data_IF_268032822484
#
_entry.id   IF_268032822484
#
_cell.length_a   1.000
_cell.length_b   1.000
_cell.length_c   1.000
_cell.angle_alpha   90.00
_cell.angle_beta   90.00
_cell.angle_gamma   90.00
#
_symmetry.space_group_name_H-M   'P 1'
#
loop_
_entity.id
_entity.type
_entity.pdbx_description
1 polymer ?
#
# COMPACT_ATOMS: atom_id res chain seq x y z
N UNK A 1 -21.34 -22.39 16.74
CA UNK A 1 -21.75 -21.27 17.05
C UNK A 1 -20.68 -20.23 15.94
N UNK A 2 -21.10 -19.09 15.00
CA UNK A 2 -19.96 -18.29 14.15
C UNK A 2 -20.00 -17.09 14.90
N UNK A 3 -18.84 -16.90 15.84
CA UNK A 3 -19.12 -15.19 16.42
C UNK A 3 -18.55 -14.48 15.50
N UNK A 4 -19.59 -13.56 15.45
CA UNK A 4 -19.43 -12.05 15.02
C UNK A 4 -18.26 -11.40 15.30
N UNK A 5 -16.73 -10.71 14.92
CA UNK A 5 -16.06 -9.87 15.60
C UNK A 5 -16.49 -8.57 14.36
N UNK A 6 -15.61 -7.63 15.10
CA UNK A 6 -15.97 -6.17 14.71
C UNK A 6 -14.44 -6.05 13.99
N UNK A 7 -14.73 -5.01 13.05
CA UNK A 7 -12.95 -4.57 12.00
C UNK A 7 -11.94 -4.32 13.14
N UNK A 8 -12.11 -4.18 14.00
CA UNK A 8 -11.19 -3.52 15.29
C UNK A 8 -10.57 -4.69 16.08
N UNK A 9 -11.61 -5.35 16.00
CA UNK A 9 -11.09 -6.89 16.87
C UNK A 9 -10.33 -7.67 15.99
N UNK A 10 -10.35 -7.65 14.54
CA UNK A 10 -9.77 -8.16 13.93
C UNK A 10 -8.52 -7.45 13.37
N UNK A 11 -8.35 -6.24 13.50
CA UNK A 11 -7.41 -5.10 13.41
C UNK A 11 -6.29 -5.46 14.32
N UNK A 12 -7.01 -5.71 15.74
CA UNK A 12 -6.10 -6.28 16.69
C UNK A 12 -5.79 -7.69 16.93
N UNK A 13 -6.26 -8.39 16.52
CA UNK A 13 -5.94 -9.84 15.78
C UNK A 13 -5.08 -10.64 15.19
N UNK A 14 -4.45 -8.91 13.94
CA UNK A 14 -3.96 -9.09 12.76
C UNK A 14 -2.51 -8.78 13.05
N UNK A 15 -3.02 -7.62 14.28
CA UNK A 15 -1.23 -7.08 14.93
C UNK A 15 0.09 -7.98 14.89
N UNK A 16 0.49 -8.36 14.24
CA UNK A 16 2.14 -8.74 14.02
C UNK A 16 2.04 -10.56 13.49
N UNK A 17 1.17 -10.59 11.88
CA UNK A 17 0.84 -11.27 11.01
C UNK A 17 0.54 -10.87 9.94
N UNK A 18 0.43 -9.37 9.47
CA UNK A 18 0.21 -8.65 8.60
C UNK A 18 1.77 -8.83 7.86
N UNK A 19 1.50 -8.86 6.95
CA UNK A 19 3.00 -8.47 5.97
C UNK A 19 3.16 -6.83 6.45
N UNK A 20 4.27 -6.66 6.50
CA UNK A 20 5.44 -5.08 6.48
C UNK A 20 4.48 -4.07 5.34
N UNK A 21 4.49 -4.84 3.86
CA UNK A 21 4.41 -3.67 3.12
C UNK A 21 3.29 -4.52 2.09
N UNK A 22 2.75 -4.04 1.01
CA UNK A 22 2.15 -4.76 -0.03
C UNK A 22 2.47 -3.86 -1.26
N UNK A 23 2.74 -4.59 -1.75
CA UNK A 23 3.36 -4.45 -3.41
C UNK A 23 1.28 -4.55 -4.61
N UNK A 24 0.93 -3.04 -5.24
CA UNK A 24 0.18 -3.26 -6.11
C UNK A 24 1.03 -3.09 -7.15
N UNK A 25 0.65 -4.49 -7.93
CA UNK A 25 1.10 -4.59 -9.48
C UNK A 25 0.29 -3.61 -10.24
N UNK A 26 0.89 -3.11 -11.37
CA UNK A 26 0.10 -2.95 -12.71
C UNK A 26 -1.62 -3.44 -13.06
N UNK A 27 -1.66 -4.47 -12.67
CA UNK A 27 -2.52 -5.29 -13.26
C UNK A 27 -3.37 -5.77 -11.63
N UNK A 28 -3.24 -4.79 -11.01
CA UNK A 28 -4.10 -4.34 -9.56
C UNK A 28 -4.00 -6.31 -9.06
N UNK A 29 -2.91 -6.44 -8.69
CA UNK A 29 -2.71 -7.26 -7.89
C UNK A 29 -2.45 -7.31 -6.58
N UNK A 30 -2.62 -7.33 -5.28
CA UNK A 30 -1.70 -7.22 -3.99
C UNK A 30 -1.09 -8.75 -4.25
N UNK A 31 -0.02 -8.04 -3.51
CA UNK A 31 1.14 -9.30 -3.12
C UNK A 31 1.63 -8.83 -2.03
N UNK A 32 1.83 -9.48 -0.65
CA UNK A 32 2.37 -9.35 0.35
C UNK A 32 3.96 -9.00 0.40
N UNK A 33 4.62 -8.19 0.89
CA UNK A 33 5.70 -7.95 1.46
C UNK A 33 5.82 -7.88 2.91
N UNK A 34 6.47 -8.49 3.12
CA UNK A 34 7.77 -8.60 4.15
C UNK A 34 9.26 -8.02 4.14
N UNK A 35 9.31 -6.80 4.75
CA UNK A 35 10.33 -5.62 4.84
C UNK A 35 11.64 -5.92 6.14
N UNK A 36 12.72 -5.54 5.46
CA UNK A 36 13.51 -5.55 6.62
C UNK A 36 13.25 -4.68 7.72
N UNK A 37 13.68 -5.76 9.04
CA UNK A 37 13.35 -4.47 10.22
C UNK A 37 14.30 -3.77 10.13
N UNK A 38 14.88 -2.97 9.32
CA UNK A 38 15.49 -1.82 9.13
C UNK A 38 14.60 -0.67 8.27
N UNK A 39 14.47 0.49 9.01
CA UNK A 39 13.87 1.44 8.67
C UNK A 39 14.27 2.16 8.17
N UNK A 40 15.51 2.83 8.33
CA UNK A 40 16.63 3.81 7.97
C UNK A 40 16.84 3.45 6.21
N UNK A 41 16.31 2.47 5.78
CA UNK A 41 16.77 1.75 4.16
C UNK A 41 15.37 1.48 3.98
N UNK A 42 14.01 2.06 3.67
CA UNK A 42 13.08 2.04 3.22
C UNK A 42 12.93 2.19 1.66
N UNK A 43 13.77 3.34 1.54
CA UNK A 43 13.56 3.98 0.13
C UNK A 43 14.36 3.30 -1.25
N UNK A 44 15.58 2.41 -0.41
CA UNK A 44 16.17 1.34 -0.95
C UNK A 44 15.74 0.72 -1.25
N UNK A 45 14.43 -0.60 0.09
CA UNK A 45 13.94 -1.29 -0.35
C UNK A 45 12.76 -1.01 -1.10
N UNK A 46 12.38 0.28 -1.20
CA UNK A 46 11.09 0.16 -1.92
C UNK A 46 11.58 0.36 -3.89
N UNK A 47 12.59 0.55 -3.79
CA UNK A 47 13.44 0.77 -5.04
C UNK A 47 13.34 -0.48 -5.49
N UNK A 48 14.31 -1.46 -4.87
CA UNK A 48 14.73 -2.89 -4.53
C UNK A 48 13.45 -3.66 -5.20
N UNK A 49 12.26 -3.47 -4.15
CA UNK A 49 11.18 -3.99 -4.79
C UNK A 49 10.36 -3.79 -6.58
N UNK A 50 10.30 -2.30 -6.37
CA UNK A 50 9.54 -2.06 -7.98
C UNK A 50 10.48 -1.51 -8.86
N UNK A 51 11.89 -2.06 -8.96
CA UNK A 51 13.29 -2.08 -9.83
C UNK A 51 13.04 -1.26 -10.52
N UNK A 52 13.63 0.34 -9.82
CA UNK A 52 13.73 1.31 -10.42
C UNK A 52 15.26 1.99 -9.41
N UNK A 53 15.49 3.17 -9.69
CA UNK A 53 16.70 3.68 -9.57
C UNK A 53 16.26 4.89 -8.24
N UNK A 54 15.04 5.10 -8.83
CA UNK A 54 14.52 6.93 -8.22
C UNK A 54 13.10 6.14 -7.97
N UNK A 55 12.65 6.56 -6.89
CA UNK A 55 11.36 6.33 -5.80
C UNK A 55 10.33 7.85 -5.25
N UNK A 56 9.46 7.72 -5.54
CA UNK A 56 8.72 9.14 -4.73
C UNK A 56 8.01 8.14 -3.81
N UNK A 57 7.62 9.22 -2.70
CA UNK A 57 6.93 8.65 -1.59
C UNK A 57 5.63 9.81 -1.27
N UNK A 58 4.73 9.22 -1.31
CA UNK A 58 3.37 10.10 -1.09
C UNK A 58 3.01 9.38 0.01
N UNK A 59 1.74 10.39 0.63
CA UNK A 59 1.13 10.30 1.75
C UNK A 59 -0.05 10.17 1.00
N UNK A 60 -1.19 8.82 1.47
CA UNK A 60 -2.77 9.00 0.45
C UNK A 60 -3.68 9.13 1.91
N UNK A 61 -3.47 8.42 3.10
CA UNK A 61 -4.80 8.20 4.14
C UNK A 61 -3.65 8.52 5.21
N UNK A 62 -4.20 8.97 6.82
CA UNK A 62 -3.42 8.62 7.95
C UNK A 62 -3.33 6.85 7.74
N UNK A 63 -2.06 6.83 8.26
CA UNK A 63 -1.59 5.47 8.30
C UNK A 63 -0.68 4.64 6.91
N UNK A 64 -1.05 5.19 6.07
CA UNK A 64 -0.75 4.63 4.48
C UNK A 64 0.09 5.68 3.69
N UNK A 65 1.45 5.31 3.47
CA UNK A 65 2.41 6.11 2.56
C UNK A 65 2.14 4.88 1.16
N UNK A 66 2.60 5.40 0.35
CA UNK A 66 2.83 5.03 -0.94
C UNK A 66 4.10 5.33 -1.80
N UNK A 67 4.60 4.38 -2.58
CA UNK A 67 5.84 4.33 -3.22
C UNK A 67 5.98 3.82 -4.94
N UNK A 68 6.31 4.84 -5.30
CA UNK A 68 6.01 4.82 -6.68
C UNK A 68 7.57 4.63 -7.60
N UNK A 69 7.83 4.19 -8.74
CA UNK A 69 9.00 4.62 -9.61
C UNK A 69 8.49 6.33 -10.05
N UNK A 70 9.36 6.37 -10.15
CA UNK A 70 9.69 8.42 -10.61
C UNK A 70 10.00 7.98 -11.99
N UNK A 71 10.66 7.61 -12.39
CA UNK A 71 11.14 7.19 -13.88
C UNK A 71 10.73 6.27 -14.56
N UNK A 72 9.56 5.55 -14.45
CA UNK A 72 8.39 5.11 -14.92
C UNK A 72 7.02 5.90 -15.34
N UNK A 73 6.70 7.58 -14.69
CA UNK A 73 5.88 8.33 -14.75
C UNK A 73 5.05 8.68 -16.44
N UNK A 74 3.85 7.84 -16.54
CA UNK A 74 3.14 7.87 -17.95
C UNK A 74 3.61 6.35 -18.51
N UNK A 75 4.44 6.05 -18.33
CA UNK A 75 5.26 5.31 -19.43
C UNK A 75 4.42 3.96 -19.22
N UNK A 76 4.60 3.34 -17.99
CA UNK A 76 3.74 2.32 -17.22
C UNK A 76 2.14 2.30 -17.48
N UNK A 77 1.71 0.93 -17.93
CA UNK A 77 0.26 1.20 -17.78
C UNK A 77 -0.36 1.78 -16.48
N UNK A 78 -1.84 1.96 -16.52
CA UNK A 78 -2.38 2.85 -15.12
C UNK A 78 -2.72 1.83 -14.20
N UNK A 79 -2.45 1.93 -12.97
CA UNK A 79 -2.75 0.99 -11.85
C UNK A 79 -4.11 1.63 -11.62
N UNK A 80 -5.20 1.02 -12.17
CA UNK A 80 -6.53 1.07 -11.90
C UNK A 80 -7.07 0.96 -10.10
N UNK A 81 -6.41 0.08 -9.48
CA UNK A 81 -6.88 0.27 -7.94
C UNK A 81 -6.21 1.22 -7.64
N UNK A 82 -4.93 1.48 -7.63
CA UNK A 82 -4.78 2.76 -6.63
C UNK A 82 -5.02 3.96 -6.83
N UNK A 83 -5.12 4.28 -8.37
CA UNK A 83 -5.08 5.52 -8.93
C UNK A 83 -7.27 5.62 -8.39
N UNK A 84 -7.90 4.31 -8.14
CA UNK A 84 -8.99 4.53 -7.33
C UNK A 84 -8.92 4.86 -6.03
N UNK A 85 -7.89 4.11 -5.14
CA UNK A 85 -8.10 4.21 -4.03
C UNK A 85 -7.38 5.46 -3.20
N UNK A 86 -6.80 6.53 -4.41
CA UNK A 86 -6.17 7.45 -4.15
C UNK A 86 -7.05 8.58 -4.24
N UNK A 87 -8.22 8.64 -5.22
CA UNK A 87 -9.48 9.64 -5.58
C UNK A 87 -9.89 9.56 -4.77
N UNK A 88 -10.49 8.29 -3.25
CA UNK A 88 -11.10 8.19 -2.41
C UNK A 88 -10.54 9.01 -1.79
N UNK A 89 -9.79 9.18 -1.13
CA UNK A 89 -9.12 9.57 -0.02
C UNK A 89 -8.71 11.12 -0.53
N UNK A 90 -9.14 12.03 0.77
CA UNK A 90 -9.11 13.68 0.64
C UNK A 90 -7.48 14.23 0.03
N UNK A 91 -6.35 13.53 1.05
CA UNK A 91 -4.93 13.88 0.47
C UNK A 91 -4.67 13.92 -0.65
N UNK A 92 -4.88 13.28 -1.97
CA UNK A 92 -4.56 12.31 -3.18
C UNK A 92 -5.46 12.27 -3.91
N UNK A 93 -6.57 13.22 -4.15
CA UNK A 93 -7.66 13.25 -4.58
C UNK A 93 -7.28 13.42 -6.35
N UNK A 94 -6.23 14.21 -7.03
CA UNK A 94 -5.59 14.27 -7.97
C UNK A 94 -4.48 13.22 -8.89
N UNK A 95 -4.17 12.57 -7.89
CA UNK A 95 -2.92 11.27 -8.25
C UNK A 95 -3.93 10.16 -9.03
N UNK A 96 -2.87 10.74 -10.14
CA UNK A 96 -2.92 9.17 -11.51
C UNK A 96 -2.21 8.96 -11.05
N UNK A 97 -2.16 7.12 -10.74
CA UNK A 97 -1.21 6.67 -10.74
C UNK A 97 -0.72 5.23 -11.73
N UNK A 98 0.33 5.14 -12.01
CA UNK A 98 1.09 4.45 -13.30
C UNK A 98 1.55 3.33 -12.66
N UNK A 99 1.92 1.80 -13.00
CA UNK A 99 3.00 1.06 -12.70
C UNK A 99 2.60 0.37 -11.62
N UNK A 100 3.53 -0.99 -11.06
CA UNK A 100 3.23 -1.02 -9.41
C UNK A 100 3.63 0.18 -8.60
N UNK A 101 3.35 -0.30 -7.11
CA UNK A 101 3.29 0.59 -6.13
C UNK A 101 3.66 -0.23 -5.10
N UNK A 102 4.77 0.46 -4.03
CA UNK A 102 4.90 -0.21 -2.99
C UNK A 102 3.64 0.52 -1.64
N UNK A 103 2.85 0.16 -1.01
CA UNK A 103 2.09 0.55 0.19
C UNK A 103 2.94 -0.44 1.42
N UNK A 104 2.59 0.99 2.25
CA UNK A 104 3.23 0.87 3.51
C UNK A 104 3.02 1.58 4.56
N UNK A 105 3.07 1.32 5.91
CA UNK A 105 2.35 1.88 6.90
C UNK A 105 3.28 3.44 7.55
N UNK A 106 2.82 4.36 8.10
CA UNK A 106 3.96 5.12 8.57
C UNK A 106 3.01 5.16 10.15
N UNK A 107 4.36 5.93 11.01
CA UNK A 107 4.39 6.11 12.40
C UNK A 107 4.91 7.63 12.31
N UNK A 108 3.88 8.44 12.97
CA UNK A 108 4.52 10.16 12.99
C UNK A 108 5.00 10.77 11.39
N UNK A 109 6.39 11.15 11.26
CA UNK A 109 7.08 11.54 10.47
C UNK A 109 7.86 10.41 9.43
N UNK A 110 7.56 8.98 9.83
CA UNK A 110 7.93 8.13 9.59
C UNK A 110 7.50 6.84 8.94
N UNK A 111 8.32 6.45 7.82
CA UNK A 111 7.79 4.89 7.04
C UNK A 111 8.00 3.51 8.32
N UNK A 112 6.94 2.93 8.19
CA UNK A 112 6.81 2.20 9.36
C UNK A 112 5.69 0.67 8.16
N UNK A 113 5.77 -0.88 9.23
CA UNK A 113 5.42 -1.82 8.63
C UNK A 113 4.03 -1.36 9.04
N UNK A 114 3.16 -1.71 7.90
CA UNK A 114 1.70 -1.61 8.20
C UNK A 114 1.19 -2.16 9.34
N UNK A 115 0.16 -1.55 9.56
CA UNK A 115 -0.33 -2.08 10.96
C UNK A 115 -1.69 -2.71 10.53
N UNK A 116 -2.67 -3.44 11.53
CA UNK A 116 -3.40 -4.57 11.02
C UNK A 116 -4.73 -3.90 10.94
N UNK A 117 -4.65 -2.91 11.01
CA UNK A 117 -5.65 -1.60 10.57
C UNK A 117 -5.34 -1.40 9.15
N UNK A 118 -4.49 -1.27 8.92
CA UNK A 118 -4.57 -0.55 7.77
C UNK A 118 -4.10 -1.35 6.59
N UNK A 119 -3.42 -2.58 7.18
CA UNK A 119 -3.86 -4.02 6.05
C UNK A 119 -5.35 -4.08 5.70
N UNK A 120 -6.09 -4.36 6.58
CA UNK A 120 -7.38 -4.27 6.70
C UNK A 120 -8.00 -3.52 5.71
N UNK A 121 -7.45 -2.27 5.99
CA UNK A 121 -8.66 -0.82 4.77
C UNK A 121 -8.23 -1.34 3.81
N UNK A 122 -6.83 -1.46 3.27
CA UNK A 122 -6.74 -1.73 1.88
C UNK A 122 -7.31 -2.94 1.25
N UNK A 123 -7.09 -4.18 2.39
CA UNK A 123 -7.84 -5.48 1.76
C UNK A 123 -9.16 -5.39 1.23
N UNK A 124 -10.11 -4.89 2.09
CA UNK A 124 -11.30 -4.67 2.25
C UNK A 124 -11.29 -3.75 0.47
N UNK A 125 -10.78 -2.98 0.59
CA UNK A 125 -11.28 -2.12 -0.63
C UNK A 125 -10.39 -2.45 -1.78
N UNK A 126 -10.05 -3.46 -1.92
CA UNK A 126 -9.44 -4.35 -3.03
C UNK A 126 -10.36 -5.40 -3.08
N UNK A 127 -10.89 -5.82 -2.52
CA UNK A 127 -12.12 -6.59 -3.13
C UNK A 127 -13.43 -5.83 -3.02
N UNK A 128 -14.59 -6.28 -4.13
CA UNK A 128 -14.49 -6.92 -5.26
C UNK A 128 -14.24 -6.13 -6.44
N UNK A 129 -13.32 -5.28 -6.13
CA UNK A 129 -12.90 -4.75 -7.94
C UNK A 129 -12.72 -6.46 -8.49
N UNK A 130 -13.03 -7.34 -8.53
CA UNK A 130 -13.01 -8.21 -9.25
C UNK A 130 -13.85 -8.81 -10.05
N UNK A 131 -14.46 -8.25 -10.24
CA UNK A 131 -15.94 -8.63 -11.40
C UNK A 131 -15.85 -7.56 -12.48
N UNK A 132 -15.22 -7.56 -13.46
CA UNK A 132 -15.23 -6.92 -15.16
C UNK A 132 -14.15 -8.06 -15.70
#
# INVERSE_FOLDING_TARGET
MTTTKTLAQLAEEMDGTQPDAVLITEDSRMVDVNLPANPEHFAEYAAAVLRCDLVEHVKIAPGLHLWMDEEGLGERPRNAFITWFTQNHPDSSELIVHGPVLVTGHHGDQVAPLEGADYLHLALAYGPLSTA
#
